data_IF_401949063865
#
_entry.id   IF_401949063865
#
_cell.length_a   1.000
_cell.length_b   1.000
_cell.length_c   1.000
_cell.angle_alpha   90.00
_cell.angle_beta   90.00
_cell.angle_gamma   90.00
#
_symmetry.space_group_name_H-M   'P 1'
#
loop_
_entity.id
_entity.type
_entity.pdbx_description
1 polymer ?
#
# COMPACT_ATOMS: atom_id res chain seq x y z
N UNK A 1 -18.54 2.27 -7.92
CA UNK A 1 -18.15 2.75 -6.96
C UNK A 1 -17.03 3.26 -7.15
N UNK A 2 -16.51 4.58 -6.51
CA UNK A 2 -14.68 4.81 -6.37
C UNK A 2 -14.47 3.94 -5.07
N UNK A 3 -13.05 3.64 -4.86
CA UNK A 3 -12.68 3.14 -3.68
C UNK A 3 -12.20 4.85 -3.27
N UNK A 4 -12.59 4.80 -1.81
CA UNK A 4 -12.47 6.15 -1.27
C UNK A 4 -11.30 6.04 -0.43
N UNK A 5 -10.63 7.29 -0.56
CA UNK A 5 -8.94 7.06 0.39
C UNK A 5 -9.29 6.68 2.03
N UNK A 6 -10.49 6.80 2.71
CA UNK A 6 -9.88 6.48 4.47
C UNK A 6 -9.75 4.63 4.16
N UNK A 7 -10.67 4.01 3.03
CA UNK A 7 -10.48 2.28 2.53
C UNK A 7 -9.14 2.31 2.37
N UNK A 8 -8.45 2.82 1.70
CA UNK A 8 -6.99 2.87 1.85
C UNK A 8 -5.83 2.94 2.86
N UNK A 9 -6.60 4.35 3.24
CA UNK A 9 -5.14 4.37 4.57
C UNK A 9 -5.55 3.29 5.58
N UNK A 10 -7.02 2.49 5.43
CA UNK A 10 -7.34 1.40 6.55
C UNK A 10 -6.32 -0.02 5.94
N UNK A 11 -6.50 -0.27 4.75
CA UNK A 11 -5.83 -1.23 4.01
C UNK A 11 -4.40 -1.39 4.51
N UNK A 12 -3.75 0.43 4.43
CA UNK A 12 -2.03 0.64 4.17
C UNK A 12 -1.49 0.35 5.46
N UNK A 13 -2.69 0.85 6.26
CA UNK A 13 -2.14 0.59 8.41
C UNK A 13 -1.88 -0.98 8.13
N UNK A 14 -3.00 -1.77 7.74
CA UNK A 14 -3.34 -3.06 8.41
C UNK A 14 -2.43 -4.05 7.52
N UNK A 15 -2.17 -3.67 6.16
CA UNK A 15 -0.29 -4.06 5.32
C UNK A 15 0.65 -3.68 6.26
N UNK A 16 0.68 -2.59 6.90
CA UNK A 16 2.10 -2.29 7.59
C UNK A 16 2.14 -2.96 9.21
N UNK A 17 0.76 -3.07 9.60
CA UNK A 17 0.94 -3.74 11.00
C UNK A 17 2.19 -4.81 11.23
N UNK A 18 1.98 -6.32 10.47
CA UNK A 18 3.13 -6.81 10.87
C UNK A 18 4.64 -6.75 10.95
N UNK A 19 5.17 -6.07 9.68
CA UNK A 19 6.39 -5.95 8.95
C UNK A 19 7.11 -4.38 9.15
N UNK A 20 5.97 -2.97 9.49
CA UNK A 20 6.12 -1.92 9.36
C UNK A 20 5.87 -1.29 8.09
N UNK A 21 5.81 0.07 8.07
CA UNK A 21 5.63 0.50 6.37
C UNK A 21 6.14 0.26 5.44
N UNK A 22 7.83 -0.17 5.65
CA UNK A 22 8.49 -0.30 4.40
C UNK A 22 8.50 -2.00 3.45
N UNK A 23 7.49 -2.64 4.30
CA UNK A 23 7.21 -3.75 3.48
C UNK A 23 6.08 -3.43 2.24
N UNK A 24 4.88 -2.37 2.36
CA UNK A 24 4.28 -1.90 1.60
C UNK A 24 4.64 -0.70 0.83
N UNK A 25 5.56 -0.08 1.37
CA UNK A 25 6.24 1.10 0.35
C UNK A 25 7.25 0.18 -0.84
N UNK A 26 7.66 -1.02 -0.27
CA UNK A 26 9.00 -1.50 -1.34
C UNK A 26 7.85 -2.52 -2.32
N UNK A 27 7.06 -2.94 -2.42
CA UNK A 27 5.89 -3.41 -2.72
C UNK A 27 5.72 -2.96 -3.90
N UNK A 28 5.02 -1.58 -3.37
CA UNK A 28 4.19 -0.52 -4.18
C UNK A 28 5.52 0.26 -5.27
N UNK A 29 7.01 0.40 -4.78
CA UNK A 29 7.60 0.72 -5.54
C UNK A 29 8.14 0.26 -6.90
N UNK A 30 7.87 -1.60 -6.50
CA UNK A 30 8.76 -2.80 -7.47
C UNK A 30 7.53 -2.73 -8.21
N UNK A 31 6.06 -2.18 -8.33
CA UNK A 31 5.18 -2.53 -8.53
C UNK A 31 4.96 -1.45 -9.73
N UNK A 32 5.25 -0.55 -9.24
CA UNK A 32 5.32 1.12 -10.04
C UNK A 32 6.61 1.26 -10.69
N UNK A 33 7.48 0.85 -10.89
CA UNK A 33 8.47 0.24 -11.58
C UNK A 33 8.19 -0.49 -12.41
N UNK A 34 7.65 -1.58 -12.49
CA UNK A 34 7.13 -2.70 -13.50
C UNK A 34 5.99 -1.85 -14.36
N UNK A 35 5.28 -1.29 -13.80
CA UNK A 35 3.88 -0.49 -14.56
C UNK A 35 5.17 0.11 -15.73
N UNK A 36 6.05 1.05 -15.69
CA UNK A 36 6.57 1.98 -17.01
C UNK A 36 6.53 3.28 -16.44
#
# INVERSE_FOLDING_TARGET
MKIKHEHIRMAMNAWAYPDGEKVPAAEIARLISNWG
#
